data_IF_235432850255
#
_entry.id   IF_235432850255
#
_cell.length_a   1.000
_cell.length_b   1.000
_cell.length_c   1.000
_cell.angle_alpha   90.00
_cell.angle_beta   90.00
_cell.angle_gamma   90.00
#
_symmetry.space_group_name_H-M   'P 1'
#
loop_
_entity.id
_entity.type
_entity.pdbx_description
1 polymer ?
#
# COMPACT_ATOMS: atom_id res chain seq x y z
N UNK A 1 16.55 25.24 -22.19
CA UNK A 1 17.24 26.09 -21.24
C UNK A 1 17.36 27.70 -22.88
N UNK A 2 17.45 26.95 -23.98
CA UNK A 2 17.85 27.70 -24.91
C UNK A 2 16.49 28.11 -25.71
N UNK A 3 15.47 27.71 -25.89
CA UNK A 3 13.91 27.95 -26.10
C UNK A 3 13.65 28.72 -25.60
N UNK A 4 13.85 28.88 -24.03
CA UNK A 4 13.01 29.34 -23.57
C UNK A 4 13.42 31.40 -23.24
N UNK A 5 15.04 30.99 -23.50
CA UNK A 5 15.78 32.25 -23.88
C UNK A 5 15.16 33.10 -25.09
N UNK A 6 14.99 32.08 -26.08
CA UNK A 6 14.58 32.78 -27.52
C UNK A 6 13.04 32.94 -27.49
N UNK A 7 12.54 32.95 -26.36
CA UNK A 7 10.71 33.50 -26.22
C UNK A 7 10.62 34.87 -26.32
N UNK A 8 11.54 35.38 -24.99
CA UNK A 8 11.53 37.25 -24.52
C UNK A 8 11.64 37.61 -26.27
N UNK A 9 13.21 37.43 -26.43
CA UNK A 9 13.28 38.24 -27.56
C UNK A 9 12.38 38.56 -28.50
N UNK A 10 11.61 37.48 -29.06
CA UNK A 10 10.98 37.58 -30.00
C UNK A 10 9.26 38.12 -29.60
N UNK A 11 8.75 37.95 -28.53
CA UNK A 11 7.82 38.74 -28.29
C UNK A 11 8.20 40.44 -27.92
N UNK A 12 9.38 40.58 -27.31
CA UNK A 12 9.42 42.13 -27.59
C UNK A 12 9.51 42.47 -29.19
N UNK A 13 10.41 41.56 -29.67
CA UNK A 13 9.93 42.16 -30.98
C UNK A 13 8.65 42.29 -31.70
N UNK A 14 7.80 41.56 -31.77
CA UNK A 14 6.72 41.09 -31.83
C UNK A 14 6.00 42.93 -31.41
N UNK A 15 6.10 42.55 -30.32
CA UNK A 15 4.90 43.95 -29.96
C UNK A 15 5.62 45.10 -29.95
N UNK A 16 6.77 45.38 -29.94
CA UNK A 16 7.60 46.37 -30.88
C UNK A 16 6.96 46.79 -32.50
N UNK A 17 6.69 45.66 -32.96
CA UNK A 17 6.29 45.93 -34.61
C UNK A 17 4.62 46.30 -34.41
N UNK A 18 4.02 45.83 -33.31
CA UNK A 18 2.60 46.35 -33.86
C UNK A 18 2.46 47.84 -32.82
N UNK A 19 3.39 48.63 -32.12
CA UNK A 19 3.77 49.54 -31.89
C UNK A 19 4.36 50.26 -32.87
N UNK A 20 5.34 50.15 -33.89
CA UNK A 20 5.66 51.03 -34.78
C UNK A 20 4.41 50.81 -36.23
N UNK A 21 3.98 49.39 -36.59
CA UNK A 21 2.77 49.51 -37.32
C UNK A 21 1.86 50.20 -36.59
N UNK A 22 1.44 50.86 -35.66
CA UNK A 22 0.11 51.79 -34.78
C UNK A 22 0.76 53.48 -35.02
N UNK A 23 2.28 53.04 -34.50
CA UNK A 23 2.28 55.01 -34.38
C UNK A 23 2.72 55.61 -35.51
N UNK A 24 3.17 54.67 -36.76
CA UNK A 24 4.05 55.56 -37.80
C UNK A 24 2.57 56.02 -38.95
N UNK A 25 1.69 55.78 -38.90
CA UNK A 25 0.70 56.27 -39.44
C UNK A 25 0.20 57.59 -39.32
N UNK A 26 0.17 57.75 -37.83
CA UNK A 26 0.17 58.68 -36.84
C UNK A 26 0.81 60.19 -36.69
N UNK A 27 2.18 59.52 -37.18
CA UNK A 27 3.09 60.45 -36.95
C UNK A 27 2.80 61.80 -37.89
N UNK A 28 2.59 61.71 -39.14
CA UNK A 28 2.37 62.88 -39.63
C UNK A 28 1.24 63.82 -39.37
N UNK A 29 0.31 63.74 -38.86
CA UNK A 29 -1.08 63.68 -37.96
C UNK A 29 -0.46 64.37 -36.70
N UNK A 30 0.58 64.02 -36.49
CA UNK A 30 1.03 64.73 -34.84
C UNK A 30 1.74 65.91 -35.54
N UNK A 31 2.95 65.72 -36.40
CA UNK A 31 3.36 66.63 -36.71
C UNK A 31 2.25 68.00 -37.34
N UNK A 32 1.15 67.55 -37.52
CA UNK A 32 0.25 69.07 -38.11
C UNK A 32 -0.10 69.26 -36.79
N UNK A 33 -0.44 68.80 -36.15
CA UNK A 33 -1.17 69.52 -34.50
C UNK A 33 -0.18 70.51 -34.13
N UNK A 34 1.00 70.68 -34.71
CA UNK A 34 1.85 71.38 -34.01
C UNK A 34 1.49 73.28 -34.23
N UNK A 35 0.84 73.77 -33.42
CA UNK A 35 -0.05 75.05 -34.15
C UNK A 35 -1.21 75.19 -33.97
N UNK A 36 -2.04 73.99 -33.68
CA UNK A 36 -3.10 73.87 -33.87
C UNK A 36 -4.01 74.28 -32.38
N UNK A 37 -5.36 74.02 -32.03
CA UNK A 37 -6.17 74.28 -30.60
C UNK A 37 -5.46 73.23 -29.35
N UNK A 38 -4.91 73.32 -28.47
CA UNK A 38 -4.53 72.62 -27.49
C UNK A 38 -5.38 71.88 -27.24
N UNK A 39 -6.87 71.42 -27.24
CA UNK A 39 -7.33 70.53 -27.17
C UNK A 39 -8.10 69.93 -27.83
N UNK A 40 -7.61 69.93 -29.39
CA UNK A 40 -7.26 68.69 -30.49
C UNK A 40 -6.22 67.94 -30.40
N UNK A 41 -5.23 68.53 -29.74
CA UNK A 41 -3.83 68.17 -29.52
C UNK A 41 -3.81 66.59 -28.68
N UNK A 42 -4.92 67.56 -27.64
CA UNK A 42 -5.25 66.09 -26.42
C UNK A 42 -6.07 64.94 -26.85
N UNK A 43 -6.98 65.42 -27.65
CA UNK A 43 -7.92 64.11 -28.45
C UNK A 43 -7.44 63.56 -29.10
N UNK A 44 -6.27 63.73 -29.83
CA UNK A 44 -5.43 63.54 -30.62
C UNK A 44 -4.58 62.31 -29.83
N UNK A 45 -3.84 62.61 -29.39
CA UNK A 45 -3.13 61.88 -28.33
C UNK A 45 -4.26 60.73 -27.59
N UNK A 46 -4.34 61.11 -27.13
CA UNK A 46 -5.98 60.44 -26.08
C UNK A 46 -6.05 58.79 -26.74
N UNK A 47 -6.48 59.27 -28.36
CA UNK A 47 -7.10 58.56 -29.10
C UNK A 47 -6.22 57.45 -29.89
N UNK A 48 -5.12 57.82 -29.51
CA UNK A 48 -3.85 57.45 -29.99
C UNK A 48 -3.73 55.98 -28.94
N UNK A 49 -3.62 57.06 -27.78
CA UNK A 49 -3.21 56.01 -26.53
C UNK A 49 -4.38 54.75 -26.30
N UNK A 50 -5.56 55.00 -26.65
CA UNK A 50 -6.45 54.28 -26.09
C UNK A 50 -6.53 53.41 -27.25
N UNK A 51 -6.08 53.59 -29.10
CA UNK A 51 -5.73 52.40 -29.81
C UNK A 51 -4.88 51.33 -29.38
N UNK A 52 -3.67 52.33 -29.37
CA UNK A 52 -2.30 51.52 -28.68
C UNK A 52 -2.81 50.83 -27.34
N UNK A 53 -3.19 50.91 -26.24
CA UNK A 53 -3.88 50.04 -25.39
C UNK A 53 -4.39 49.30 -26.00
N UNK A 54 -5.21 48.94 -26.40
CA UNK A 54 -6.37 47.48 -26.80
C UNK A 54 -5.67 46.63 -28.12
N UNK A 55 -5.04 47.54 -28.94
CA UNK A 55 -4.20 46.79 -29.99
C UNK A 55 -3.11 46.09 -29.32
N UNK A 56 -2.17 46.69 -28.37
CA UNK A 56 -0.86 45.87 -27.73
C UNK A 56 -1.74 45.11 -26.76
N UNK A 57 -2.96 45.60 -26.01
CA UNK A 57 -3.29 44.38 -25.14
C UNK A 57 -3.97 43.28 -25.31
N UNK A 58 -4.67 43.46 -26.94
CA UNK A 58 -5.03 41.91 -27.79
C UNK A 58 -4.02 41.26 -27.99
N UNK A 59 -2.88 41.95 -28.93
CA UNK A 59 -1.91 41.10 -29.26
C UNK A 59 -1.08 40.45 -27.89
N UNK A 60 -0.53 40.97 -26.66
CA UNK A 60 -0.21 40.77 -25.71
C UNK A 60 -0.96 39.36 -25.44
N UNK A 61 -2.51 39.56 -25.05
CA UNK A 61 -3.10 38.37 -24.52
C UNK A 61 -3.88 37.50 -25.36
N UNK A 62 -3.28 37.46 -26.51
CA UNK A 62 -3.41 36.29 -27.68
C UNK A 62 -1.96 35.92 -27.51
N UNK A 63 -1.19 36.51 -27.65
CA UNK A 63 0.63 35.58 -26.87
C UNK A 63 0.54 34.60 -26.11
N UNK A 64 -0.23 35.23 -24.85
CA UNK A 64 0.30 34.65 -23.42
C UNK A 64 -1.05 33.53 -23.39
N UNK A 65 -2.12 33.55 -24.04
CA UNK A 65 -3.23 32.57 -24.17
C UNK A 65 -2.21 31.19 -24.93
N UNK A 66 -1.78 31.58 -26.02
CA UNK A 66 -0.93 30.52 -26.56
C UNK A 66 0.16 30.00 -26.13
N UNK A 67 1.27 30.50 -25.64
CA UNK A 67 2.18 30.32 -24.22
C UNK A 67 1.70 29.53 -23.40
N UNK A 68 0.68 30.03 -22.43
CA UNK A 68 0.06 28.87 -21.96
C UNK A 68 -0.64 27.59 -21.97
N UNK A 69 -1.25 27.78 -23.69
CA UNK A 69 -1.83 26.56 -24.22
C UNK A 69 -0.68 25.50 -24.36
N UNK A 70 0.39 26.13 -24.93
CA UNK A 70 1.55 24.76 -25.23
C UNK A 70 2.24 24.55 -23.36
N UNK A 71 2.10 25.37 -22.63
CA UNK A 71 3.31 24.86 -21.27
C UNK A 71 1.84 24.13 -20.78
N UNK A 72 0.80 24.22 -20.62
CA UNK A 72 -0.27 22.98 -20.18
C UNK A 72 -0.36 21.94 -20.42
N UNK A 73 0.00 21.93 -22.15
CA UNK A 73 0.15 20.79 -22.79
C UNK A 73 1.32 19.35 -22.29
N UNK A 74 2.31 20.48 -22.23
CA UNK A 74 3.57 19.89 -22.52
C UNK A 74 3.78 19.36 -20.54
N UNK A 75 3.26 20.12 -19.78
CA UNK A 75 3.21 19.51 -18.87
C UNK A 75 2.48 18.43 -18.30
N UNK A 76 1.35 18.60 -18.90
CA UNK A 76 0.37 17.12 -19.12
C UNK A 76 1.31 16.30 -20.00
N UNK A 77 2.12 16.06 -20.74
CA UNK A 77 2.94 15.15 -21.14
C UNK A 77 3.31 14.55 -20.93
N UNK A 78 4.46 15.22 -19.85
CA UNK A 78 5.59 15.14 -18.81
C UNK A 78 5.28 14.25 -17.52
N UNK A 79 4.27 14.44 -17.45
CA UNK A 79 3.25 13.90 -16.14
C UNK A 79 2.89 12.36 -17.06
N UNK A 80 2.78 12.29 -18.02
CA UNK A 80 2.52 10.77 -18.52
C UNK A 80 3.80 9.43 -18.20
N UNK A 81 3.27 8.65 -17.61
CA UNK A 81 4.14 7.15 -17.36
C UNK A 81 3.94 6.37 -18.38
N UNK A 82 5.43 5.97 -19.33
CA UNK A 82 5.23 4.48 -19.96
C UNK A 82 4.79 3.38 -18.99
N UNK A 83 4.49 2.16 -20.31
CA UNK A 83 4.18 1.09 -19.24
C UNK A 83 4.84 0.21 -18.59
N UNK A 84 6.29 0.75 -19.09
CA UNK A 84 7.61 0.56 -18.53
C UNK A 84 8.25 1.16 -17.17
N UNK A 85 7.93 2.25 -16.91
CA UNK A 85 7.60 2.92 -15.92
C UNK A 85 7.21 2.69 -14.66
N UNK A 86 5.48 2.47 -15.25
CA UNK A 86 4.42 1.61 -14.23
C UNK A 86 5.46 0.69 -13.49
N UNK A 87 5.77 -0.59 -14.56
CA UNK A 87 6.23 -2.07 -14.24
C UNK A 87 6.82 -1.81 -13.19
N UNK A 88 8.19 -1.02 -13.59
CA UNK A 88 9.33 -0.45 -12.43
C UNK A 88 9.09 0.18 -11.26
N UNK A 89 7.99 1.24 -11.24
CA UNK A 89 7.44 1.86 -10.18
C UNK A 89 6.72 0.54 -9.08
N UNK A 90 5.99 -0.19 -9.81
CA UNK A 90 5.42 -1.43 -8.89
C UNK A 90 6.16 -2.59 -8.52
N UNK A 91 7.25 -2.84 -9.05
CA UNK A 91 8.61 -3.81 -8.63
C UNK A 91 9.44 -2.83 -7.95
N UNK A 92 9.39 -1.57 -7.47
CA UNK A 92 10.06 -1.16 -6.50
C UNK A 92 9.14 -0.76 -5.24
N UNK A 93 7.67 -0.58 -5.34
CA UNK A 93 6.89 -0.19 -4.11
C UNK A 93 6.52 -1.65 -3.53
N UNK A 94 6.02 -2.65 -4.39
CA UNK A 94 5.46 -4.16 -4.11
C UNK A 94 7.00 -4.88 -3.46
N UNK A 95 7.90 -4.49 -4.37
CA UNK A 95 8.60 -5.70 -4.39
C UNK A 95 8.86 -7.11 -5.27
N UNK A 96 9.43 -7.75 -5.28
CA UNK A 96 9.37 -9.60 -6.08
C UNK A 96 8.65 -9.97 -5.59
N UNK A 97 7.26 -10.39 -6.11
CA UNK A 97 5.78 -11.50 -5.25
C UNK A 97 6.76 -12.74 -5.63
N UNK A 98 7.72 -13.25 -5.83
CA UNK A 98 8.40 -14.17 -5.47
C UNK A 98 9.05 -14.03 -4.35
N UNK A 99 9.51 -13.15 -4.03
CA UNK A 99 10.36 -12.58 -2.66
C UNK A 99 9.39 -13.37 -1.71
N UNK A 100 8.22 -12.45 -1.67
CA UNK A 100 6.82 -11.99 -0.91
C UNK A 100 6.40 -13.38 -0.74
N UNK A 101 6.34 -14.62 -1.36
CA UNK A 101 5.91 -15.67 -1.75
C UNK A 101 6.86 -16.64 -0.98
N UNK A 102 8.09 -16.43 -1.02
CA UNK A 102 9.08 -17.14 -0.35
C UNK A 102 9.37 -17.09 1.12
N UNK A 103 9.08 -15.86 1.20
CA UNK A 103 9.12 -15.24 3.17
C UNK A 103 7.72 -15.71 4.07
N UNK A 104 6.53 -16.10 2.85
CA UNK A 104 5.86 -16.67 3.63
C UNK A 104 5.62 -18.15 3.50
N UNK A 105 5.89 -18.82 2.88
CA UNK A 105 6.36 -20.30 2.59
C UNK A 105 7.15 -20.43 3.87
N UNK A 106 8.54 -19.64 3.83
CA UNK A 106 9.47 -19.75 5.09
C UNK A 106 8.98 -19.63 6.52
N UNK A 107 8.15 -18.84 6.43
CA UNK A 107 7.02 -18.65 7.87
C UNK A 107 6.27 -19.46 8.04
N UNK A 108 5.48 -20.33 7.60
CA UNK A 108 4.86 -21.42 7.67
C UNK A 108 5.48 -22.73 8.09
N UNK A 109 6.61 -22.44 7.33
CA UNK A 109 7.75 -24.27 7.53
C UNK A 109 8.14 -23.78 9.20
N UNK A 110 8.62 -22.63 9.57
CA UNK A 110 8.96 -22.25 10.84
C UNK A 110 7.98 -22.20 12.27
N UNK A 111 6.92 -21.98 11.25
CA UNK A 111 5.69 -21.87 12.31
C UNK A 111 5.75 -23.59 12.65
N UNK A 112 5.25 -24.66 11.43
CA UNK A 112 5.41 -26.01 11.73
C UNK A 112 6.45 -27.05 12.40
N UNK A 113 7.87 -26.45 12.17
CA UNK A 113 8.77 -26.61 12.90
C UNK A 113 8.62 -26.23 14.16
N UNK A 114 8.12 -25.05 14.61
CA UNK A 114 7.92 -25.09 16.11
C UNK A 114 6.68 -25.64 16.55
N UNK A 115 5.71 -25.77 16.37
CA UNK A 115 4.71 -26.63 16.60
C UNK A 115 5.17 -28.20 17.14
N UNK A 116 5.59 -28.80 15.89
CA UNK A 116 5.68 -30.25 15.95
C UNK A 116 7.09 -30.45 17.34
N UNK A 117 7.74 -29.31 17.42
CA UNK A 117 9.23 -29.42 18.69
C UNK A 117 8.40 -29.39 19.86
N UNK A 118 7.15 -28.85 19.82
CA UNK A 118 6.02 -28.16 21.50
C UNK A 118 5.44 -30.18 21.67
N UNK A 119 5.03 -31.18 20.64
CA UNK A 119 4.74 -32.21 20.59
C UNK A 119 5.08 -32.73 22.18
N UNK A 120 6.63 -33.33 22.06
CA UNK A 120 7.28 -33.85 23.67
C UNK A 120 6.60 -33.33 24.39
N UNK A 121 6.16 -31.52 24.76
CA UNK A 121 6.19 -31.57 25.95
C UNK A 121 4.73 -31.18 26.54
N UNK A 122 3.79 -31.91 25.55
CA UNK A 122 2.37 -32.00 26.20
C UNK A 122 2.21 -33.77 26.87
N UNK A 123 1.00 -33.34 27.21
CA UNK A 123 0.42 -33.95 28.60
C UNK A 123 0.13 -35.43 27.96
N UNK A 124 -0.82 -34.81 26.99
CA UNK A 124 -1.63 -35.94 26.06
C UNK A 124 -2.24 -35.46 24.72
N UNK A 125 -2.04 -36.59 23.91
CA UNK A 125 -2.52 -35.97 22.55
C UNK A 125 -4.12 -36.63 22.39
N UNK A 126 -5.13 -35.58 22.00
CA UNK A 126 -6.66 -36.42 21.61
C UNK A 126 -6.61 -36.24 20.40
N UNK A 127 -6.79 -37.50 20.20
CA UNK A 127 -6.78 -37.42 18.44
C UNK A 127 -8.70 -38.13 18.10
N UNK A 128 -9.09 -37.75 16.48
CA UNK A 128 -9.68 -38.45 16.01
C UNK A 128 -8.85 -39.15 14.68
N UNK A 129 -9.12 -40.51 15.30
CA UNK A 129 -7.92 -41.59 14.35
C UNK A 129 -7.53 -41.58 13.40
N UNK A 130 -8.44 -40.85 12.21
CA UNK A 130 -7.54 -41.08 10.88
C UNK A 130 -7.84 -39.31 10.22
N UNK A 131 -8.49 -38.34 11.08
CA UNK A 131 -8.57 -36.93 10.57
C UNK A 131 -7.64 -35.89 11.67
N UNK A 132 -7.62 -35.95 12.76
CA UNK A 132 -7.50 -35.03 13.81
C UNK A 132 -6.25 -35.61 14.80
N UNK A 133 -5.43 -34.46 15.25
CA UNK A 133 -4.51 -34.47 16.58
C UNK A 133 -4.49 -33.71 17.14
N UNK A 134 -4.36 -33.49 18.45
CA UNK A 134 -4.36 -32.32 19.23
C UNK A 134 -3.60 -32.25 20.38
N UNK A 135 -2.70 -32.32 20.52
CA UNK A 135 -1.63 -31.69 21.70
C UNK A 135 -1.98 -31.21 23.06
N UNK A 136 -2.06 -31.08 23.93
CA UNK A 136 -2.51 -30.59 25.57
C UNK A 136 -1.15 -30.11 26.12
N UNK A 137 -0.72 -29.42 26.63
CA UNK A 137 0.11 -29.12 28.10
C UNK A 137 -0.79 -28.50 29.02
N UNK A 138 -0.64 -29.08 30.17
CA UNK A 138 -1.16 -28.63 31.60
C UNK A 138 -0.15 -28.24 32.29
N UNK A 139 0.06 -27.24 33.31
CA UNK A 139 0.87 -27.49 34.74
C UNK A 139 -0.20 -26.37 35.16
N UNK A 140 -0.43 -27.92 36.63
CA UNK A 140 -1.35 -27.36 37.41
C UNK A 140 -0.62 -25.89 38.66
N UNK A 141 0.56 -25.81 38.92
CA UNK A 141 0.92 -24.56 39.04
C UNK A 141 1.36 -23.35 38.84
N UNK A 142 1.34 -23.47 37.08
CA UNK A 142 1.32 -22.16 36.54
C UNK A 142 0.48 -21.48 35.47
N UNK A 143 -0.42 -22.72 35.40
CA UNK A 143 -1.59 -22.31 34.09
C UNK A 143 -2.99 -22.33 34.53
N UNK A 144 -3.55 -21.23 34.53
CA UNK A 144 -5.58 -21.24 34.91
C UNK A 144 -6.09 -22.36 33.99
N UNK A 145 -5.76 -23.05 32.35
CA UNK A 145 -6.22 -23.49 31.99
C UNK A 145 -4.80 -24.69 31.00
N UNK A 146 -5.43 -25.92 30.81
CA UNK A 146 -5.00 -26.30 29.70
C UNK A 146 -4.80 -25.60 28.32
N UNK A 147 -3.37 -25.26 27.28
CA UNK A 147 -3.49 -25.02 26.04
C UNK A 147 -2.92 -25.79 25.47
N UNK A 148 -3.30 -25.77 24.02
CA UNK A 148 -3.56 -26.58 23.04
C UNK A 148 -1.87 -26.01 22.83
N UNK A 149 -0.93 -27.12 22.15
CA UNK A 149 0.67 -27.11 21.55
C UNK A 149 0.78 -27.10 20.23
N UNK A 150 0.17 -28.12 19.95
CA UNK A 150 -0.36 -28.42 18.82
C UNK A 150 -0.94 -28.83 18.37
N UNK A 151 -1.58 -28.64 17.13
CA UNK A 151 -2.58 -29.48 16.50
C UNK A 151 -2.62 -29.73 14.72
N UNK A 152 -3.50 -30.87 14.31
CA UNK A 152 -2.94 -31.20 12.60
C UNK A 152 -4.20 -31.94 12.27
N UNK A 153 -4.55 -31.79 10.96
CA UNK A 153 -5.32 -32.88 10.03
C UNK A 153 -4.62 -33.60 9.43
N UNK A 154 -5.01 -34.77 9.17
CA UNK A 154 -4.42 -35.58 8.36
C UNK A 154 -3.18 -36.22 8.13
N UNK A 155 -1.94 -35.70 7.53
CA UNK A 155 -0.86 -36.19 7.45
C UNK A 155 -0.13 -35.16 8.67
N UNK A 156 -0.38 -33.91 8.96
CA UNK A 156 0.04 -33.23 9.94
C UNK A 156 -0.61 -34.03 11.72
N UNK A 157 -2.09 -34.62 11.11
CA UNK A 157 -2.18 -35.31 12.80
C UNK A 157 -1.44 -36.32 12.87
N UNK A 158 -0.96 -36.97 11.66
CA UNK A 158 -0.34 -38.28 11.66
C UNK A 158 1.07 -38.10 12.09
N UNK A 159 1.46 -37.14 11.81
CA UNK A 159 3.57 -36.82 12.03
C UNK A 159 3.23 -36.41 14.01
N UNK A 160 1.89 -35.63 14.21
CA UNK A 160 1.59 -35.64 15.99
C UNK A 160 1.45 -36.44 16.29
N UNK A 161 1.09 -37.72 16.00
CA UNK A 161 1.05 -38.99 16.45
C UNK A 161 2.04 -40.13 17.10
N UNK A 162 3.06 -39.54 15.40
CA UNK A 162 4.31 -40.28 15.90
C UNK A 162 5.00 -39.87 17.10
N UNK A 163 5.16 -38.42 16.93
CA UNK A 163 6.09 -37.93 17.59
C UNK A 163 5.47 -37.83 19.04
N UNK A 164 4.22 -37.82 19.33
CA UNK A 164 3.92 -38.53 20.66
C UNK A 164 4.15 -39.67 20.93
N UNK A 165 4.07 -40.60 20.43
CA UNK A 165 4.40 -41.86 20.55
C UNK A 165 5.95 -42.17 20.89
N UNK A 166 6.65 -41.65 19.69
CA UNK A 166 8.22 -41.40 19.88
C UNK A 166 8.43 -40.66 21.06
N UNK A 167 8.24 -39.93 21.93
CA UNK A 167 8.16 -39.32 23.02
C UNK A 167 7.26 -39.51 24.42
N UNK A 168 6.81 -40.69 24.80
CA UNK A 168 5.95 -41.03 25.49
C UNK A 168 4.70 -40.90 25.66
N UNK A 169 4.44 -39.46 25.19
CA UNK A 169 2.80 -39.15 25.14
C UNK A 169 1.92 -39.74 25.07
N UNK A 170 0.68 -39.88 25.82
CA UNK A 170 -0.07 -40.61 26.25
C UNK A 170 -1.28 -39.90 24.82
N UNK A 171 -1.50 -41.15 23.74
CA UNK A 171 -2.44 -40.88 22.80
C UNK A 171 -4.15 -41.44 22.96
N UNK A 172 -5.08 -40.22 23.33
CA UNK A 172 -5.88 -40.83 23.30
C UNK A 172 -7.33 -40.49 22.60
N UNK A 173 -7.88 -42.11 22.10
CA UNK A 173 -9.32 -41.68 21.05
C UNK A 173 -10.27 -41.07 21.93
N UNK A 174 -10.70 -39.78 21.11
CA UNK A 174 -12.25 -38.99 21.90
C UNK A 174 -12.57 -37.98 20.53
N UNK A 175 -13.05 -38.49 19.78
CA UNK A 175 -13.27 -38.15 18.01
C UNK A 175 -14.51 -36.84 18.48
N UNK A 176 -15.28 -36.55 19.63
CA UNK A 176 -16.04 -35.85 19.69
C UNK A 176 -15.50 -34.23 20.25
N UNK A 177 -14.19 -34.75 21.40
CA UNK A 177 -13.57 -34.10 21.69
C UNK A 177 -12.45 -33.34 20.84
N UNK A 178 -11.62 -33.73 20.13
CA UNK A 178 -11.03 -33.67 19.30
C UNK A 178 -11.07 -32.70 17.88
N UNK A 179 -12.46 -32.67 17.72
CA UNK A 179 -13.02 -32.03 16.64
C UNK A 179 -13.59 -30.85 17.30
N UNK A 180 -13.73 -30.48 18.76
CA UNK A 180 -13.96 -28.90 19.36
C UNK A 180 -12.97 -28.49 19.77
N UNK A 181 -11.94 -29.12 20.16
CA UNK A 181 -10.67 -28.38 20.38
C UNK A 181 -9.66 -27.66 18.64
N UNK A 182 -9.83 -28.88 17.84
CA UNK A 182 -9.74 -28.54 16.75
C UNK A 182 -9.81 -27.29 15.91
N UNK A 183 -11.72 -26.53 16.28
CA UNK A 183 -12.22 -25.80 15.70
C UNK A 183 -12.34 -24.72 16.76
N UNK A 184 -12.18 -24.82 17.93
CA UNK A 184 -13.04 -24.08 18.44
C UNK A 184 -11.23 -23.28 19.02
N UNK A 185 -10.36 -24.16 19.07
CA UNK A 185 -9.14 -23.15 20.14
C UNK A 185 -7.79 -23.36 19.13
N UNK A 186 -7.26 -22.25 18.74
CA UNK A 186 -5.86 -21.93 17.95
C UNK A 186 -4.23 -22.77 18.83
N UNK A 187 -3.75 -23.19 17.93
CA UNK A 187 -2.35 -23.42 18.62
C UNK A 187 -1.85 -22.20 19.28
N UNK A 188 -1.30 -22.65 20.65
CA UNK A 188 -0.79 -21.92 21.52
C UNK A 188 -1.88 -20.90 22.62
N UNK A 189 -3.28 -21.40 22.72
CA UNK A 189 -4.26 -20.47 23.12
C UNK A 189 -4.72 -21.73 24.34
N UNK A 190 -5.32 -20.96 25.54
CA UNK A 190 -6.18 -22.09 26.42
C UNK A 190 -7.43 -22.57 25.81
N UNK A 191 -7.83 -23.85 26.55
CA UNK A 191 -8.81 -24.27 26.09
C UNK A 191 -10.45 -23.07 26.86
N UNK A 192 -11.47 -22.95 25.58
CA UNK A 192 -12.21 -22.20 26.59
C UNK A 192 -13.26 -23.05 27.51
N UNK A 193 -13.62 -22.46 28.17
CA UNK A 193 -14.80 -23.60 29.90
C UNK A 193 -15.37 -24.16 29.18
N UNK A 194 -16.23 -24.31 28.10
CA UNK A 194 -17.26 -25.16 27.33
C UNK A 194 -16.62 -26.69 27.20
N UNK A 195 -14.90 -26.68 26.73
CA UNK A 195 -14.21 -28.08 27.49
C UNK A 195 -13.64 -28.27 28.49
N UNK A 196 -13.62 -27.53 29.60
CA UNK A 196 -13.07 -27.95 30.78
C UNK A 196 -13.19 -29.44 30.89
N UNK A 197 -13.98 -29.29 31.45
CA UNK A 197 -15.09 -30.69 31.47
C UNK A 197 -14.06 -31.93 31.43
N UNK A 198 -14.68 -32.21 29.71
CA UNK A 198 -14.07 -32.81 28.75
C UNK A 198 -12.44 -33.29 28.94
N UNK A 199 -11.90 -32.12 28.74
CA UNK A 199 -10.18 -32.27 29.02
C UNK A 199 -9.72 -32.63 30.55
N UNK A 200 -10.42 -32.54 31.18
CA UNK A 200 -9.91 -32.78 32.74
C UNK A 200 -10.30 -34.10 33.28
N UNK A 201 -11.31 -34.62 32.32
CA UNK A 201 -11.65 -36.01 32.73
C UNK A 201 -10.19 -36.83 31.67
N UNK A 202 -9.86 -36.41 30.40
CA UNK A 202 -9.09 -36.77 29.70
C UNK A 202 -7.29 -36.82 30.48
N UNK A 203 -7.28 -35.63 30.94
CA UNK A 203 -6.00 -35.45 32.04
C UNK A 203 -5.99 -36.43 32.91
N UNK A 204 -7.13 -36.45 33.50
CA UNK A 204 -7.21 -37.23 35.05
C UNK A 204 -7.15 -38.82 34.79
N UNK A 205 -7.72 -38.93 33.55
CA UNK A 205 -7.18 -40.83 33.22
C UNK A 205 -5.83 -40.95 33.21
N UNK A 206 -5.30 -40.08 31.94
CA UNK A 206 -3.76 -40.38 32.14
C UNK A 206 -3.09 -39.99 33.15
N UNK A 207 -3.26 -39.38 33.93
CA UNK A 207 -2.55 -39.33 35.03
C UNK A 207 -2.83 -40.29 35.98
N UNK A 208 -3.99 -41.54 36.34
CA UNK A 208 -4.27 -41.84 36.66
C UNK A 208 -2.98 -43.63 36.09
N UNK A 209 -3.02 -43.53 34.70
CA UNK A 209 -2.68 -44.53 34.19
C UNK A 209 -1.44 -44.77 34.11
N UNK A 210 -0.40 -42.94 34.62
CA UNK A 210 1.02 -42.47 34.21
C UNK A 210 1.31 -42.38 35.80
N UNK A 211 1.23 -43.02 37.11
CA UNK A 211 1.79 -42.93 38.03
C UNK A 211 2.66 -41.90 38.13
N UNK A 212 2.22 -40.61 38.39
CA UNK A 212 2.68 -39.69 38.97
C UNK A 212 4.17 -39.06 38.88
N UNK A 213 4.62 -39.04 37.29
CA UNK A 213 5.93 -37.87 37.25
C UNK A 213 6.08 -36.86 38.36
N UNK A 214 6.46 -36.84 39.65
CA UNK A 214 6.58 -35.99 40.73
C UNK A 214 8.01 -35.21 39.42
#
# INVERSE_FOLDING_TARGET
AWLELAKAPLKLALLGAVVVVTVRPEIPVLLTLAGTDPIAGVRAVGGLGITLLWRVGLAHAALAAADYGYQWWAHRRGLRMTREEIKDELRQTEGDPRVRARARSLHRQYAMRRMMAAVPTADVVVTNPTHLAVALRYDAATMRAPRVVAKGARLVAERIRELARAAGVPVVEHRPLAQALYRAVPVGAEIPVKLYRAVAEVLAWVWALGGRRR
#
